data_IF_355525700674
#
_entry.id   IF_355525700674
#
_cell.length_a   1.000
_cell.length_b   1.000
_cell.length_c   1.000
_cell.angle_alpha   90.00
_cell.angle_beta   90.00
_cell.angle_gamma   90.00
#
_symmetry.space_group_name_H-M   'P 1'
#
loop_
_entity.id
_entity.type
_entity.pdbx_description
1 polymer ?
#
# COMPACT_ATOMS: atom_id res chain seq x y z
N UNK A 1 -15.57 23.77 -17.41
CA UNK A 1 -16.55 23.76 -18.18
C UNK A 1 -16.54 23.79 -19.72
N UNK A 2 -16.37 22.68 -20.35
CA UNK A 2 -16.99 22.95 -21.76
C UNK A 2 -17.56 21.70 -21.95
N UNK A 3 -18.55 22.31 -22.40
CA UNK A 3 -19.91 21.26 -23.38
C UNK A 3 -19.44 21.20 -24.65
N UNK A 4 -19.35 20.08 -25.00
CA UNK A 4 -19.78 19.83 -26.60
C UNK A 4 -20.80 19.23 -26.51
N UNK A 5 -21.59 19.67 -27.50
CA UNK A 5 -23.35 18.78 -28.42
C UNK A 5 -22.95 18.60 -29.47
N UNK A 6 -23.43 17.66 -30.17
CA UNK A 6 -23.41 17.25 -31.39
C UNK A 6 -24.51 16.07 -31.60
N UNK A 7 -25.49 17.00 -32.13
CA UNK A 7 -26.87 16.11 -32.91
C UNK A 7 -26.94 16.07 -34.37
N UNK A 8 -27.49 15.81 -35.60
CA UNK A 8 -27.68 14.30 -35.18
C UNK A 8 -28.62 13.97 -37.02
N UNK A 9 -27.95 13.31 -36.90
CA UNK A 9 -29.14 12.51 -38.33
C UNK A 9 -28.79 10.93 -38.20
N UNK A 10 -29.98 10.21 -38.41
CA UNK A 10 -30.43 8.94 -38.55
C UNK A 10 -30.16 8.24 -39.57
N UNK A 11 -29.50 7.11 -40.05
CA UNK A 11 -30.15 6.67 -41.30
C UNK A 11 -30.21 4.77 -40.56
N UNK A 12 -31.31 4.64 -41.05
CA UNK A 12 -32.00 3.23 -40.70
C UNK A 12 -31.34 1.80 -41.83
N UNK A 13 -30.76 1.40 -41.01
CA UNK A 13 -30.21 0.04 -41.49
C UNK A 13 -30.85 -1.06 -41.89
N UNK A 14 -30.97 -1.57 -42.99
CA UNK A 14 -31.77 -2.74 -43.63
C UNK A 14 -31.32 -4.22 -43.01
N UNK A 15 -32.46 -5.41 -42.71
CA UNK A 15 -31.90 -6.39 -42.10
C UNK A 15 -31.11 -7.17 -42.95
N UNK A 16 -29.75 -7.31 -42.25
CA UNK A 16 -29.09 -8.36 -42.76
C UNK A 16 -29.26 -9.74 -42.12
N UNK A 17 -29.72 -11.02 -42.54
CA UNK A 17 -29.67 -12.37 -42.19
C UNK A 17 -28.93 -12.87 -40.83
N UNK A 18 -29.41 -13.84 -40.54
CA UNK A 18 -28.57 -13.90 -39.45
C UNK A 18 -27.36 -14.75 -40.20
N UNK A 19 -25.86 -14.20 -39.24
CA UNK A 19 -24.98 -14.56 -39.70
C UNK A 19 -25.02 -15.31 -38.33
N UNK A 20 -23.99 -16.67 -38.14
CA UNK A 20 -23.86 -17.62 -37.43
C UNK A 20 -22.49 -17.07 -36.42
N UNK A 21 -22.85 -16.50 -34.88
CA UNK A 21 -22.05 -16.60 -34.24
C UNK A 21 -20.60 -17.24 -34.34
N UNK A 22 -19.39 -17.23 -34.27
CA UNK A 22 -18.77 -18.37 -34.00
C UNK A 22 -18.71 -18.68 -32.27
N UNK A 23 -18.44 -19.44 -31.65
CA UNK A 23 -18.72 -20.25 -30.51
C UNK A 23 -17.14 -19.47 -30.11
N UNK A 24 -17.06 -18.85 -29.10
CA UNK A 24 -15.77 -18.36 -28.28
C UNK A 24 -15.86 -19.01 -27.11
N UNK A 25 -15.03 -20.44 -27.59
CA UNK A 25 -14.85 -21.05 -25.75
C UNK A 25 -14.26 -20.00 -25.11
N UNK A 26 -14.48 -19.27 -24.46
CA UNK A 26 -14.11 -18.61 -22.88
C UNK A 26 -12.97 -19.99 -22.24
N UNK A 27 -11.84 -19.97 -22.54
CA UNK A 27 -11.08 -20.27 -21.47
C UNK A 27 -11.61 -20.39 -20.22
N UNK A 28 -12.36 -21.10 -19.00
CA UNK A 28 -12.39 -21.06 -17.63
C UNK A 28 -11.50 -20.33 -16.89
N UNK A 29 -11.44 -19.40 -16.45
CA UNK A 29 -10.49 -18.93 -15.52
C UNK A 29 -10.12 -20.28 -14.28
N UNK A 30 -8.77 -20.63 -13.96
CA UNK A 30 -8.38 -21.24 -13.12
C UNK A 30 -9.33 -20.43 -11.58
N UNK A 31 -10.26 -21.73 -11.27
CA UNK A 31 -11.14 -20.96 -9.75
C UNK A 31 -10.71 -22.24 -8.41
N UNK A 32 -10.59 -21.23 -7.35
CA UNK A 32 -9.82 -22.08 -6.60
C UNK A 32 -10.98 -22.50 -5.88
N UNK A 33 -10.83 -24.26 -5.93
CA UNK A 33 -11.85 -25.26 -5.39
C UNK A 33 -12.05 -25.41 -4.20
N UNK A 34 -11.26 -24.96 -3.26
CA UNK A 34 -12.16 -24.67 -2.34
C UNK A 34 -13.25 -23.39 -2.01
N UNK A 35 -12.88 -22.16 -2.55
CA UNK A 35 -13.48 -21.19 -2.32
C UNK A 35 -14.65 -20.80 -3.20
N UNK A 36 -14.16 -21.27 -4.83
CA UNK A 36 -15.20 -20.60 -5.97
C UNK A 36 -14.47 -19.39 -6.39
N UNK A 37 -13.59 -19.07 -5.87
CA UNK A 37 -13.04 -17.71 -6.01
C UNK A 37 -11.94 -17.40 -6.46
N UNK A 38 -11.58 -16.70 -7.76
CA UNK A 38 -10.79 -16.84 -8.87
C UNK A 38 -9.67 -17.13 -8.19
N UNK A 39 -8.64 -18.06 -8.94
CA UNK A 39 -7.18 -18.14 -8.80
C UNK A 39 -6.51 -16.77 -8.55
N UNK A 40 -5.64 -17.26 -7.22
CA UNK A 40 -4.62 -15.57 -7.17
C UNK A 40 -3.69 -15.98 -8.03
N UNK A 41 -3.19 -14.93 -9.21
CA UNK A 41 -2.29 -15.24 -9.76
C UNK A 41 -0.71 -15.52 -8.93
N UNK A 42 0.14 -16.03 -9.61
CA UNK A 42 1.61 -17.06 -9.22
C UNK A 42 2.26 -15.56 -8.90
N UNK A 43 1.92 -14.32 -9.17
CA UNK A 43 2.46 -13.03 -8.98
C UNK A 43 2.11 -12.02 -9.60
N UNK A 44 1.34 -11.03 -8.06
CA UNK A 44 0.72 -10.03 -7.79
C UNK A 44 1.84 -8.63 -8.44
N UNK A 45 1.17 -7.60 -8.67
CA UNK A 45 1.65 -5.99 -9.36
C UNK A 45 2.27 -5.57 -8.22
N UNK A 46 1.11 -5.85 -7.13
CA UNK A 46 1.44 -5.11 -5.99
C UNK A 46 1.77 -5.99 -4.72
N UNK A 47 2.64 -5.36 -3.91
CA UNK A 47 2.45 -5.56 -2.51
C UNK A 47 1.20 -5.15 -1.11
N UNK A 48 1.06 -5.95 0.20
CA UNK A 48 0.57 -4.91 0.90
C UNK A 48 1.88 -4.65 1.70
N UNK A 49 1.30 -3.65 2.44
CA UNK A 49 1.98 -3.00 3.84
C UNK A 49 0.98 -3.05 4.98
N UNK A 50 1.60 -3.90 5.82
CA UNK A 50 0.93 -3.93 6.68
C UNK A 50 1.99 -2.90 8.33
N UNK A 51 1.31 -2.22 8.40
CA UNK A 51 1.86 -1.69 10.30
C UNK A 51 0.96 -1.78 11.22
N UNK A 52 1.26 -2.67 12.09
CA UNK A 52 1.02 -3.16 13.12
C UNK A 52 2.11 -2.99 14.53
N UNK A 53 1.13 -2.77 15.79
CA UNK A 53 1.86 -3.40 17.34
C UNK A 53 2.31 -4.80 17.37
N UNK A 54 3.56 -5.55 17.40
CA UNK A 54 4.11 -6.84 17.71
C UNK A 54 4.31 -6.73 19.39
N UNK A 55 3.73 -8.02 19.72
CA UNK A 55 3.48 -8.18 21.49
C UNK A 55 4.81 -9.93 21.55
N UNK A 56 5.27 -9.83 22.20
CA UNK A 56 6.02 -11.28 22.50
C UNK A 56 4.90 -12.07 23.13
N UNK A 57 5.57 -13.33 23.51
CA UNK A 57 4.86 -14.78 23.91
C UNK A 57 5.68 -14.93 25.16
N UNK A 58 5.42 -14.93 26.28
CA UNK A 58 6.20 -15.49 27.54
C UNK A 58 5.08 -16.50 28.11
N UNK A 59 5.75 -17.75 28.76
CA UNK A 59 4.82 -18.92 28.97
C UNK A 59 3.71 -19.22 28.25
N UNK A 60 3.56 -18.76 27.23
CA UNK A 60 2.07 -18.60 26.33
C UNK A 60 0.81 -18.02 26.54
N UNK A 61 1.80 -16.66 27.27
CA UNK A 61 0.94 -15.55 27.46
C UNK A 61 1.24 -14.06 26.42
N UNK A 62 0.74 -13.60 25.77
CA UNK A 62 0.76 -12.34 25.23
C UNK A 62 1.84 -11.38 26.01
N UNK A 63 2.94 -11.22 26.14
CA UNK A 63 3.27 -9.44 26.72
C UNK A 63 2.31 -8.22 26.76
N UNK A 64 2.09 -7.89 28.01
CA UNK A 64 1.73 -6.30 28.24
C UNK A 64 2.44 -5.23 27.27
N UNK A 65 3.60 -5.05 27.26
CA UNK A 65 4.58 -4.52 26.55
C UNK A 65 4.92 -4.48 25.23
N UNK A 66 4.61 -3.96 23.74
CA UNK A 66 5.30 -4.02 22.51
C UNK A 66 6.40 -4.02 22.32
N UNK A 67 7.06 -5.03 21.67
CA UNK A 67 8.00 -4.45 21.15
C UNK A 67 8.43 -3.64 19.96
N UNK A 68 9.65 -3.92 19.00
CA UNK A 68 9.93 -2.26 17.79
C UNK A 68 8.87 -2.14 17.53
N UNK A 69 8.24 -0.99 16.87
CA UNK A 69 7.55 -0.70 15.99
C UNK A 69 8.15 -1.39 14.50
N UNK A 70 7.14 -1.69 13.82
CA UNK A 70 7.11 -2.92 12.77
C UNK A 70 5.97 -2.70 11.61
N UNK A 71 6.65 -2.70 10.67
CA UNK A 71 6.02 -3.19 9.13
C UNK A 71 6.66 -3.90 8.79
N UNK A 72 5.32 -4.81 7.89
CA UNK A 72 5.76 -5.90 7.02
C UNK A 72 5.49 -5.77 6.01
N UNK A 73 6.22 -5.93 4.49
CA UNK A 73 5.71 -5.57 3.12
C UNK A 73 5.83 -6.97 2.80
N UNK A 74 4.28 -7.88 2.41
CA UNK A 74 3.71 -9.30 2.00
C UNK A 74 3.64 -8.91 -0.01
N UNK A 75 4.54 -9.64 -0.45
CA UNK A 75 4.66 -9.98 -1.68
C UNK A 75 4.27 -11.58 -2.28
N UNK A 76 3.99 -11.16 -3.11
CA UNK A 76 3.41 -12.85 -3.91
C UNK A 76 4.17 -13.13 -5.24
N UNK A 77 5.35 -13.58 -5.45
CA UNK A 77 6.00 -14.53 -6.17
C UNK A 77 6.43 -15.89 -6.82
N UNK A 78 5.94 -16.22 -7.78
CA UNK A 78 6.29 -17.35 -8.26
C UNK A 78 5.14 -18.75 -7.19
N UNK A 79 4.09 -18.20 -7.00
CA UNK A 79 3.19 -19.21 -6.49
C UNK A 79 3.56 -19.13 -4.50
N UNK A 80 4.18 -18.07 -4.43
CA UNK A 80 4.72 -18.33 -2.99
C UNK A 80 4.29 -16.27 -2.47
N UNK A 81 4.33 -16.53 -0.67
CA UNK A 81 4.26 -15.43 -0.02
C UNK A 81 5.66 -15.33 0.68
N UNK A 82 5.97 -13.98 -0.20
CA UNK A 82 7.40 -13.76 0.73
C UNK A 82 7.31 -12.00 1.71
N UNK A 83 7.74 -12.51 2.78
CA UNK A 83 7.02 -10.67 3.83
C UNK A 83 9.12 -10.65 4.19
N UNK A 84 8.72 -9.32 4.01
CA UNK A 84 9.84 -8.52 4.36
C UNK A 84 9.81 -7.82 5.42
N UNK A 85 10.43 -7.69 6.77
CA UNK A 85 9.71 -7.08 8.30
C UNK A 85 10.87 -6.27 8.24
N UNK A 86 10.51 -5.09 8.39
CA UNK A 86 11.41 -3.85 8.85
C UNK A 86 10.87 -3.59 10.03
N UNK A 87 11.81 -2.96 10.97
CA UNK A 87 11.66 -2.65 12.34
C UNK A 87 12.14 -1.53 12.81
N UNK A 88 11.47 -0.77 13.50
CA UNK A 88 11.99 0.82 14.61
C UNK A 88 12.48 0.71 15.60
N UNK A 89 13.16 0.46 16.25
CA UNK A 89 13.67 0.39 17.46
C UNK A 89 13.23 2.02 18.46
N UNK A 90 13.45 2.60 17.58
CA UNK A 90 13.18 4.24 18.69
C UNK A 90 11.72 4.39 18.67
N UNK A 91 10.85 3.33 18.33
CA UNK A 91 9.80 3.08 18.47
C UNK A 91 8.66 2.08 18.90
N UNK A 92 7.71 2.02 19.56
CA UNK A 92 7.03 0.53 19.51
C UNK A 92 5.89 0.13 18.82
N UNK A 93 5.07 1.44 18.08
CA UNK A 93 4.34 1.19 17.30
C UNK A 93 4.78 2.70 16.00
N UNK A 94 4.42 2.24 14.43
CA UNK A 94 3.99 2.96 13.28
C UNK A 94 2.26 3.38 13.67
N UNK A 95 1.66 4.43 13.71
CA UNK A 95 0.60 4.96 13.61
C UNK A 95 0.00 4.80 12.45
N UNK A 96 1.39 5.27 11.20
CA UNK A 96 1.27 5.04 9.66
C UNK A 96 2.20 4.92 9.12
N UNK A 97 2.03 3.89 8.18
CA UNK A 97 2.97 3.61 7.34
C UNK A 97 2.59 3.41 5.75
N UNK A 98 3.21 3.92 4.83
CA UNK A 98 2.62 4.31 3.19
C UNK A 98 3.37 4.44 2.33
N UNK A 99 3.61 3.79 0.89
CA UNK A 99 4.28 4.40 0.01
C UNK A 99 4.44 6.10 -0.11
N UNK A 100 5.42 6.45 -0.44
CA UNK A 100 5.85 7.97 -0.91
C UNK A 100 6.91 8.21 -1.94
N UNK A 101 6.28 9.16 -2.60
CA UNK A 101 7.37 9.43 -3.94
C UNK A 101 8.19 11.25 -3.24
N UNK A 102 9.50 11.39 -2.98
CA UNK A 102 9.24 12.77 -2.95
C UNK A 102 9.70 12.85 -3.99
N UNK A 103 9.68 14.24 -4.30
CA UNK A 103 9.83 15.20 -5.45
C UNK A 103 11.80 15.02 -6.40
N UNK A 104 11.90 14.25 -6.94
CA UNK A 104 13.12 14.22 -7.38
C UNK A 104 14.01 13.10 -6.47
N UNK A 105 13.35 12.24 -6.04
CA UNK A 105 13.63 11.02 -4.59
C UNK A 105 13.25 10.22 -5.33
N UNK A 106 13.44 8.82 -5.31
CA UNK A 106 13.41 7.55 -5.51
C UNK A 106 11.94 7.21 -4.55
N UNK A 107 10.80 6.63 -4.97
CA UNK A 107 9.94 5.53 -4.43
C UNK A 107 10.44 5.28 -2.67
N UNK A 108 9.77 5.86 -1.84
CA UNK A 108 10.01 4.84 -0.36
C UNK A 108 8.60 4.43 0.18
N UNK A 109 9.09 4.21 1.88
CA UNK A 109 8.03 4.11 2.65
C UNK A 109 8.19 5.26 3.36
N UNK A 110 7.06 5.49 3.91
CA UNK A 110 7.25 6.86 4.91
C UNK A 110 6.04 6.25 6.31
N UNK A 111 7.18 6.57 6.99
CA UNK A 111 6.37 6.24 8.79
C UNK A 111 6.31 7.42 9.82
N UNK A 112 5.19 7.36 10.68
CA UNK A 112 4.79 8.04 11.10
C UNK A 112 4.72 7.56 12.87
N UNK A 113 5.92 7.42 13.51
CA UNK A 113 6.15 6.72 14.46
C UNK A 113 4.92 7.38 15.82
N UNK A 114 4.60 6.36 16.44
CA UNK A 114 3.39 6.25 17.55
C UNK A 114 4.13 6.58 18.91
N UNK A 115 5.64 6.68 19.46
CA UNK A 115 6.70 6.72 20.31
C UNK A 115 7.27 7.51 19.74
N UNK A 116 8.18 8.55 20.40
CA UNK A 116 9.07 9.09 20.39
C UNK A 116 9.03 10.17 18.51
N UNK A 117 7.84 10.44 18.31
CA UNK A 117 7.22 11.23 17.25
C UNK A 117 8.35 12.00 16.58
N UNK A 118 8.75 10.66 15.81
CA UNK A 118 9.55 10.51 14.64
C UNK A 118 8.74 10.47 13.09
N UNK A 119 9.09 11.23 11.95
CA UNK A 119 8.66 10.80 10.63
C UNK A 119 10.09 10.45 10.00
N UNK A 120 10.05 9.48 9.22
CA UNK A 120 10.97 8.76 8.64
C UNK A 120 10.50 8.11 7.07
N UNK A 121 11.42 8.17 6.69
CA UNK A 121 11.47 7.93 4.95
C UNK A 121 12.53 6.84 4.81
N UNK A 122 12.03 5.54 4.47
CA UNK A 122 12.80 4.38 4.16
C UNK A 122 13.04 4.24 2.79
N UNK A 123 14.51 4.10 1.89
CA UNK A 123 14.65 4.06 0.96
C UNK A 123 15.60 2.12 0.94
N UNK A 124 15.05 1.84 -0.06
CA UNK A 124 15.92 0.34 -0.63
C UNK A 124 17.04 0.64 -0.94
N UNK A 125 18.25 0.47 -0.06
CA UNK A 125 19.55 0.18 0.07
C UNK A 125 19.84 -0.73 0.17
N UNK A 126 21.32 -1.12 -1.16
CA UNK A 126 21.87 -2.39 -1.61
C UNK A 126 20.91 -3.89 -1.06
N UNK A 127 19.56 -3.62 -1.38
CA UNK A 127 18.44 -5.03 -0.98
C UNK A 127 17.56 -4.87 0.06
N UNK A 128 17.88 -3.72 1.20
CA UNK A 128 17.41 -3.22 2.51
C UNK A 128 16.51 -2.46 2.48
N UNK A 129 15.58 -2.11 3.27
CA UNK A 129 15.03 -0.71 3.75
C UNK A 129 16.07 0.18 5.04
N UNK A 130 16.43 1.16 4.84
CA UNK A 130 16.91 2.30 5.47
C UNK A 130 16.37 3.62 5.44
N UNK A 131 16.03 3.55 7.14
CA UNK A 131 15.69 4.81 7.11
C UNK A 131 16.34 6.05 7.20
N UNK A 132 15.83 7.16 6.81
CA UNK A 132 16.08 8.80 6.95
C UNK A 132 15.43 9.22 7.76
N UNK A 133 15.67 9.70 8.88
CA UNK A 133 14.77 10.70 10.14
C UNK A 133 14.49 11.89 9.16
N UNK A 134 13.00 12.73 8.98
CA UNK A 134 12.98 13.48 8.08
C UNK A 134 12.74 14.38 8.92
N UNK A 135 11.95 14.22 10.20
CA UNK A 135 11.64 15.08 11.44
C UNK A 135 11.44 14.52 12.76
N UNK A 136 11.36 14.81 13.54
CA UNK A 136 11.39 14.22 15.28
C UNK A 136 10.79 15.87 16.11
N UNK A 137 10.26 15.67 17.30
CA UNK A 137 9.69 16.42 18.23
C UNK A 137 10.28 15.74 19.62
N UNK A 138 9.86 16.42 20.58
CA UNK A 138 9.76 15.78 21.86
C UNK A 138 8.56 17.26 22.51
N UNK A 139 7.62 16.62 22.99
CA UNK A 139 6.39 17.70 23.78
C UNK A 139 6.75 17.77 24.92
N UNK A 140 7.48 17.01 26.19
CA UNK A 140 7.25 16.80 27.00
C UNK A 140 6.55 16.55 27.74
N UNK A 141 5.54 15.66 27.58
CA UNK A 141 4.54 14.70 28.20
C UNK A 141 4.84 13.22 28.47
N UNK A 142 4.50 12.41 28.65
CA UNK A 142 4.10 10.74 29.09
C UNK A 142 4.81 10.31 27.88
N UNK A 143 4.04 11.17 26.22
CA UNK A 143 4.44 10.32 25.32
C UNK A 143 4.35 11.38 23.86
N UNK A 144 5.27 11.31 23.77
CA UNK A 144 5.89 11.94 22.32
C UNK A 144 5.23 11.04 21.16
N UNK A 145 4.01 11.52 20.58
CA UNK A 145 3.10 10.89 19.70
C UNK A 145 2.44 11.55 18.27
N UNK A 146 3.01 11.19 17.26
CA UNK A 146 2.50 11.38 15.78
C UNK A 146 1.41 10.46 15.67
N UNK A 147 0.24 10.67 15.77
CA UNK A 147 -1.51 10.58 15.20
C UNK A 147 -1.47 10.23 13.66
N UNK A 148 -1.23 10.89 13.07
CA UNK A 148 -1.43 11.10 11.16
C UNK A 148 -0.25 11.48 10.69
N UNK A 149 0.00 11.22 9.48
CA UNK A 149 0.30 12.05 8.19
C UNK A 149 -0.04 11.83 6.95
N UNK A 150 -0.54 13.08 6.13
CA UNK A 150 -0.83 13.10 5.24
C UNK A 150 0.02 13.34 4.09
N UNK A 151 -0.50 12.92 2.80
CA UNK A 151 0.44 13.73 1.88
C UNK A 151 -0.86 14.45 0.96
N UNK A 152 -0.17 15.89 0.28
CA UNK A 152 -1.16 16.67 -0.90
C UNK A 152 -0.26 17.52 -0.90
N UNK A 153 -0.64 18.15 -2.35
CA UNK A 153 -0.16 19.55 -2.63
C UNK A 153 -1.02 20.35 -2.07
N UNK A 154 -0.45 21.14 -1.37
CA UNK A 154 -0.83 21.87 0.07
C UNK A 154 -1.34 23.14 -0.47
N UNK A 155 -0.34 23.64 -1.26
CA UNK A 155 -0.33 24.92 -1.90
C UNK A 155 -0.54 25.66 -3.11
N UNK A 156 -1.24 24.44 -4.09
CA UNK A 156 -1.41 24.04 -5.56
C UNK A 156 -0.55 24.38 -6.36
N UNK A 157 0.70 24.10 -5.70
CA UNK A 157 1.98 24.34 -6.89
C UNK A 157 2.07 22.71 -7.74
N UNK A 158 1.31 22.07 -7.82
CA UNK A 158 1.55 20.61 -8.18
C UNK A 158 2.71 19.54 -7.22
N UNK A 159 3.22 19.85 -6.94
CA UNK A 159 3.63 19.29 -5.66
C UNK A 159 3.28 18.42 -4.88
N UNK A 160 3.67 17.09 -4.07
CA UNK A 160 3.18 16.83 -2.85
C UNK A 160 3.98 17.10 -1.94
N UNK A 161 3.57 17.40 -0.22
CA UNK A 161 4.23 18.12 0.77
C UNK A 161 3.38 16.60 1.66
N UNK A 162 4.48 16.49 2.74
CA UNK A 162 3.84 15.64 4.17
C UNK A 162 3.82 16.61 5.06
#
# INVERSE_FOLDING_TARGET
>A
MLCIVAGCKGEKPAPAGPAEAPAHAEADAPVDRRTGAPAIPDSLPYGLLLAFSQFGVVDGQATSKPGPARFDILTREDGEWKTEVVEDTQSNIFHKAMPFTPRGQPPGILTAAGTGAYVKLWHREKGKLRPTTLWHAEFGGEFNRIRDVEVADLDGDGVLEI
#
